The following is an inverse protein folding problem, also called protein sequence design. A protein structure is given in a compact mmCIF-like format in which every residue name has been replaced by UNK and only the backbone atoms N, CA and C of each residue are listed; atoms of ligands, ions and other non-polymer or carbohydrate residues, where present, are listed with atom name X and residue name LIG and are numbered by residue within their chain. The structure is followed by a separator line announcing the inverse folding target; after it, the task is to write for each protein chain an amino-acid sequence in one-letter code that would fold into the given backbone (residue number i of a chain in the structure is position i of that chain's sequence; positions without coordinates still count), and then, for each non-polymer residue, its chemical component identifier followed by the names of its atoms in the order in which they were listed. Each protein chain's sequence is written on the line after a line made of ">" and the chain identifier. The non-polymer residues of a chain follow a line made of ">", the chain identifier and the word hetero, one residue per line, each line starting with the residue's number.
data_IF_005022302175
#
_entry.id   IF_005022302175
#
_cell.length_a   1.000
_cell.length_b   1.000
_cell.length_c   1.000
_cell.angle_alpha   90.00
_cell.angle_beta   90.00
_cell.angle_gamma   90.00
#
_symmetry.space_group_name_H-M   'P 1'
#
loop_
_entity.id
_entity.type
_entity.pdbx_description
1 polymer ?
#
# COMPACT_ATOMS: atom_id res chain seq x y z
N UNK A 1 0.84 -17.52 4.84
CA UNK A 1 -0.68 -17.62 5.10
C UNK A 1 -1.21 -16.20 4.07
N UNK A 2 -2.11 -16.76 2.86
CA UNK A 2 -2.59 -15.40 2.34
C UNK A 2 -4.05 -14.71 2.57
N UNK A 3 -3.28 -13.35 2.98
CA UNK A 3 -4.20 -12.57 3.41
C UNK A 3 -4.96 -11.08 2.83
N UNK A 4 -6.62 -11.06 2.37
CA UNK A 4 -7.21 -10.28 1.56
C UNK A 4 -7.56 -9.60 2.37
N UNK A 5 -7.06 -8.10 1.89
CA UNK A 5 -8.10 -6.77 3.05
C UNK A 5 -8.49 -6.13 1.84
N UNK A 6 -9.29 -4.84 2.50
CA UNK A 6 -9.97 -3.82 1.39
C UNK A 6 -10.22 -2.77 2.19
N UNK A 7 -9.60 -1.41 1.25
CA UNK A 7 -9.98 -0.08 1.91
C UNK A 7 -10.76 0.39 0.94
N UNK A 8 -11.94 1.13 1.54
CA UNK A 8 -12.89 1.76 1.18
C UNK A 8 -12.53 3.37 1.66
N UNK A 9 -12.43 4.30 0.23
CA UNK A 9 -12.61 6.08 0.70
C UNK A 9 -13.65 6.48 0.27
N UNK A 10 -14.76 7.12 0.14
CA UNK A 10 -15.96 7.59 -0.45
C UNK A 10 -15.97 6.21 -1.49
N UNK A 11 -15.92 6.42 -2.95
CA UNK A 11 -16.46 5.83 -4.16
C UNK A 11 -15.22 4.52 -4.29
N UNK A 12 -13.91 5.21 -4.15
CA UNK A 12 -12.90 4.42 -3.67
C UNK A 12 -12.27 3.37 -3.18
N UNK A 13 -12.11 2.14 -4.10
CA UNK A 13 -12.11 0.95 -3.12
C UNK A 13 -10.61 0.25 -3.67
N UNK A 14 -9.95 -0.02 -2.96
CA UNK A 14 -8.40 -0.49 -3.01
C UNK A 14 -8.54 -1.71 -2.26
N UNK A 15 -7.82 -2.70 -3.31
CA UNK A 15 -8.14 -4.55 -2.67
C UNK A 15 -6.24 -4.85 -2.43
N UNK A 16 -5.71 -4.98 -0.80
CA UNK A 16 -4.53 -5.80 -1.39
C UNK A 16 -4.72 -6.99 -0.74
N UNK A 17 -3.96 -7.80 -1.46
CA UNK A 17 -3.26 -9.43 -1.18
C UNK A 17 -1.97 -9.57 -0.72
N UNK A 18 -1.54 -9.35 1.06
CA UNK A 18 -0.60 -9.84 1.65
C UNK A 18 -0.49 -11.68 2.04
N UNK A 19 1.18 -11.88 1.63
CA UNK A 19 1.78 -13.02 1.42
C UNK A 19 3.32 -12.83 2.11
N UNK A 20 3.46 -13.93 2.45
CA UNK A 20 4.89 -14.04 3.19
C UNK A 20 5.85 -13.80 1.69
N UNK A 21 6.79 -13.05 2.04
CA UNK A 21 7.97 -12.95 1.17
C UNK A 21 9.02 -11.80 1.48
N UNK A 22 9.90 -11.18 0.69
CA UNK A 22 10.72 -10.13 1.20
C UNK A 22 10.50 -8.75 1.29
N UNK A 23 8.84 -8.78 1.73
CA UNK A 23 8.48 -7.45 1.55
C UNK A 23 8.43 -6.30 0.89
N UNK A 24 7.92 -6.14 -0.35
CA UNK A 24 8.06 -5.93 -1.57
C UNK A 24 6.86 -5.47 -2.04
N UNK A 25 6.09 -4.28 -1.76
CA UNK A 25 5.04 -3.36 -1.74
C UNK A 25 4.72 -2.59 -3.27
N UNK A 26 3.66 -2.91 -4.14
CA UNK A 26 3.17 -2.37 -5.33
C UNK A 26 2.02 -2.20 -5.14
N UNK A 27 1.69 -1.18 -5.89
CA UNK A 27 0.38 -0.53 -5.97
C UNK A 27 -0.21 -0.60 -7.86
N UNK A 28 -1.11 -0.90 -8.11
CA UNK A 28 -1.11 -1.12 -9.84
C UNK A 28 0.33 -1.45 -10.32
N UNK A 29 0.60 -2.49 -10.22
CA UNK A 29 2.15 -3.35 -10.76
C UNK A 29 3.54 -1.85 -10.45
N UNK A 30 2.61 -0.97 -9.97
CA UNK A 30 4.27 0.10 -9.74
C UNK A 30 4.66 -0.18 -8.51
N UNK A 31 5.95 0.55 -8.21
CA UNK A 31 6.56 0.03 -6.38
C UNK A 31 5.99 1.50 -5.96
N UNK A 32 5.67 1.43 -4.86
CA UNK A 32 5.10 2.48 -3.84
C UNK A 32 5.69 3.78 -3.99
N UNK A 33 6.92 3.79 -3.95
CA UNK A 33 8.17 5.04 -4.46
C UNK A 33 7.93 5.77 -5.23
N UNK A 34 7.48 5.35 -6.17
CA UNK A 34 7.58 5.66 -7.76
C UNK A 34 5.99 6.24 -8.09
N UNK A 35 5.01 6.29 -6.93
CA UNK A 35 3.60 6.07 -7.27
C UNK A 35 3.52 8.41 -7.52
N UNK A 36 2.51 8.39 -8.62
CA UNK A 36 2.22 10.31 -8.38
C UNK A 36 1.06 9.98 -7.86
N UNK A 37 0.62 11.29 -7.71
CA UNK A 37 1.20 12.35 -7.29
C UNK A 37 2.26 12.40 -5.65
N UNK A 38 2.90 13.16 -5.82
CA UNK A 38 3.99 12.74 -4.05
C UNK A 38 2.96 13.37 -3.06
N UNK A 39 2.30 13.88 -3.20
CA UNK A 39 1.13 13.84 -1.80
C UNK A 39 0.88 12.77 -1.47
N UNK A 40 0.18 11.66 -2.34
CA UNK A 40 -0.45 10.48 -2.34
C UNK A 40 1.03 9.56 -1.84
N UNK A 41 1.57 9.32 -2.44
CA UNK A 41 3.16 8.85 -2.08
C UNK A 41 2.98 8.42 -0.81
N UNK A 42 3.66 10.20 -0.11
CA UNK A 42 4.04 10.14 1.33
C UNK A 42 2.75 9.67 2.17
N UNK A 43 1.66 9.52 1.68
CA UNK A 43 -0.20 9.34 2.70
C UNK A 43 0.45 7.52 2.71
N UNK A 44 0.51 7.28 1.51
CA UNK A 44 0.75 5.76 1.66
C UNK A 44 1.70 4.85 2.05
N UNK A 45 2.80 6.03 2.48
CA UNK A 45 4.10 5.18 2.97
C UNK A 45 4.07 5.54 4.74
N UNK A 46 3.21 6.43 5.07
CA UNK A 46 3.25 6.93 6.59
C UNK A 46 2.73 5.77 7.68
N UNK A 47 1.69 4.61 6.95
CA UNK A 47 1.88 3.73 7.85
C UNK A 47 3.13 2.84 8.02
N UNK A 48 3.53 2.90 6.91
CA UNK A 48 4.83 1.61 7.13
C UNK A 48 5.89 2.26 8.03
N UNK A 49 6.20 3.76 8.36
CA UNK A 49 7.16 4.38 9.03
C UNK A 49 6.45 4.49 10.39
N UNK A 50 5.06 4.46 10.57
CA UNK A 50 4.60 4.64 12.47
C UNK A 50 4.83 2.78 12.86
N UNK A 51 4.38 1.77 12.00
CA UNK A 51 4.48 0.30 12.29
C UNK A 51 6.09 -0.04 12.46
N UNK A 52 7.36 0.49 11.94
CA UNK A 52 8.26 0.24 12.34
C UNK A 52 9.57 1.01 13.88
N UNK A 53 8.15 1.67 14.60
CA UNK A 53 8.53 2.17 15.18
C UNK A 53 8.11 1.18 16.57
#
# INVERSE_FOLDING_TARGET
>A
MVTNTSGKKKTAVARATVRDGEGRVRINSQPVELVEPEQARLKMLEPFRIAGE
#
